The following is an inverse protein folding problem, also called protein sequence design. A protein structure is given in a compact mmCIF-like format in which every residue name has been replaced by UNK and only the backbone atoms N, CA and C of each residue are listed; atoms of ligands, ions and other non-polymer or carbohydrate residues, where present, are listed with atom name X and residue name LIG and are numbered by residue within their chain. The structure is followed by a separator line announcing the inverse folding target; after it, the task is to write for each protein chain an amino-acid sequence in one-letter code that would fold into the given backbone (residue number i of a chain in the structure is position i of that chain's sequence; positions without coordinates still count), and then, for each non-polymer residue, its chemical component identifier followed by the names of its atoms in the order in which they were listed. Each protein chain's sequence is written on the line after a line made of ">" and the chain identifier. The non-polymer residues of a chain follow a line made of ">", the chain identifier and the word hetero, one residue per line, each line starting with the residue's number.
data_IF_995453496986
#
_entry.id   IF_995453496986
#
_cell.length_a   1.000
_cell.length_b   1.000
_cell.length_c   1.000
_cell.angle_alpha   90.00
_cell.angle_beta   90.00
_cell.angle_gamma   90.00
#
_symmetry.space_group_name_H-M   'P 1'
#
loop_
_entity.id
_entity.type
_entity.pdbx_description
1 polymer ?
#
# COMPACT_ATOMS: atom_id res chain seq x y z
N UNK A 1 -29.72 15.46 -4.80
CA UNK A 1 -28.66 15.40 -6.11
C UNK A 1 -27.89 14.15 -5.50
N UNK A 2 -28.16 13.19 -5.78
CA UNK A 2 -27.10 11.53 -5.30
C UNK A 2 -26.00 12.21 -6.52
N UNK A 3 -25.06 12.76 -6.06
CA UNK A 3 -23.90 12.37 -7.08
C UNK A 3 -23.45 11.38 -7.29
N UNK A 4 -23.48 10.18 -8.61
CA UNK A 4 -22.68 9.29 -8.45
C UNK A 4 -21.34 8.84 -8.51
N UNK A 5 -21.28 8.57 -7.02
CA UNK A 5 -19.93 8.22 -6.38
C UNK A 5 -19.38 6.99 -7.43
N UNK A 6 -19.14 7.30 -8.23
CA UNK A 6 -18.81 5.57 -9.15
C UNK A 6 -18.63 4.41 -8.03
N UNK A 7 -18.84 3.67 -8.55
CA UNK A 7 -18.32 2.19 -7.60
C UNK A 7 -16.80 2.08 -7.94
N UNK A 8 -16.28 1.82 -6.07
CA UNK A 8 -14.81 1.12 -6.23
C UNK A 8 -14.65 -0.19 -6.28
N UNK A 9 -13.80 -0.48 -7.42
CA UNK A 9 -13.51 -1.91 -7.41
C UNK A 9 -12.06 -2.39 -7.54
N UNK A 10 -12.00 -4.08 -6.95
CA UNK A 10 -10.61 -4.42 -7.12
C UNK A 10 -10.87 -4.92 -8.61
N UNK A 11 -10.07 -5.58 -9.48
CA UNK A 11 -9.75 -5.99 -10.65
C UNK A 11 -8.73 -7.10 -10.43
N UNK A 12 -9.37 -8.21 -10.89
CA UNK A 12 -8.05 -9.43 -10.88
C UNK A 12 -8.30 -9.87 -12.06
N UNK A 13 -7.26 -9.98 -12.76
CA UNK A 13 -7.33 -10.45 -14.43
C UNK A 13 -6.58 -12.08 -14.17
N UNK A 14 -7.15 -12.79 -14.65
CA UNK A 14 -7.14 -14.17 -14.68
C UNK A 14 -6.11 -14.18 -16.52
N UNK A 15 -4.89 -14.69 -16.42
CA UNK A 15 -3.87 -14.75 -17.57
C UNK A 15 -4.57 -15.61 -18.03
N UNK A 16 -4.98 -17.12 -17.75
CA UNK A 16 -5.00 -18.06 -18.53
C UNK A 16 -6.27 -18.41 -19.34
N UNK A 17 -7.43 -17.58 -18.41
CA UNK A 17 -8.70 -17.37 -18.94
C UNK A 17 -9.04 -15.95 -19.42
N UNK A 18 -7.99 -14.77 -19.58
CA UNK A 18 -8.43 -13.91 -20.29
C UNK A 18 -9.63 -12.85 -19.65
N UNK A 19 -10.01 -13.21 -18.13
CA UNK A 19 -11.30 -12.46 -17.68
C UNK A 19 -10.91 -12.12 -16.48
N UNK A 20 -11.70 -10.63 -16.24
CA UNK A 20 -11.46 -10.01 -14.63
C UNK A 20 -12.57 -10.58 -13.90
N UNK A 21 -12.43 -11.08 -12.85
CA UNK A 21 -12.79 -11.11 -11.89
C UNK A 21 -12.71 -9.97 -10.47
N UNK A 22 -13.93 -10.06 -10.07
CA UNK A 22 -14.18 -8.91 -9.30
C UNK A 22 -13.59 -9.15 -7.70
N UNK A 23 -12.52 -8.27 -6.98
CA UNK A 23 -12.44 -9.09 -5.39
C UNK A 23 -13.26 -8.22 -4.64
N UNK A 24 -13.76 -8.75 -3.82
CA UNK A 24 -14.39 -7.86 -2.92
C UNK A 24 -13.75 -7.15 -2.24
N UNK A 25 -14.23 -5.81 -1.67
CA UNK A 25 -13.50 -5.14 -1.10
C UNK A 25 -13.87 -5.11 0.00
N UNK A 26 -13.09 -4.94 1.60
CA UNK A 26 -13.39 -4.76 3.12
C UNK A 26 -14.41 -3.95 3.24
N UNK A 27 -15.27 -3.63 4.45
CA UNK A 27 -16.33 -3.00 4.44
C UNK A 27 -15.27 -1.66 4.94
N UNK A 28 -15.85 -0.80 4.47
CA UNK A 28 -15.04 0.06 4.20
C UNK A 28 -16.11 1.47 3.86
N UNK A 29 -16.75 2.14 4.74
CA UNK A 29 -18.09 2.78 4.51
C UNK A 29 -17.81 4.46 3.94
N UNK A 30 -16.42 4.69 3.95
CA UNK A 30 -16.41 6.44 3.51
C UNK A 30 -15.06 6.67 2.83
N UNK A 31 -13.65 5.68 3.30
CA UNK A 31 -12.53 5.91 2.84
C UNK A 31 -12.26 5.15 1.19
N UNK A 32 -10.82 6.60 0.94
CA UNK A 32 -10.72 6.19 -0.69
C UNK A 32 -9.55 5.13 -0.63
N UNK A 33 -9.62 4.57 -1.55
CA UNK A 33 -8.51 3.31 -1.87
C UNK A 33 -7.47 4.07 -2.40
N UNK A 34 -6.14 4.16 -2.21
CA UNK A 34 -5.06 4.83 -2.66
C UNK A 34 -3.97 4.10 -3.37
N UNK A 35 -3.78 2.88 -2.89
CA UNK A 35 -2.80 1.69 -3.28
C UNK A 35 -3.43 -0.04 -3.31
N UNK A 36 -3.33 -0.66 -4.15
CA UNK A 36 -3.67 -2.00 -4.23
C UNK A 36 -2.07 -2.61 -4.51
N UNK A 37 -1.93 -3.47 -3.76
CA UNK A 37 -0.42 -4.18 -3.46
C UNK A 37 -0.37 -5.48 -2.90
N UNK A 38 0.56 -6.46 -2.81
CA UNK A 38 1.19 -7.46 -2.06
C UNK A 38 1.72 -7.10 -0.99
N UNK A 39 1.57 -7.64 0.00
CA UNK A 39 2.28 -7.67 1.35
C UNK A 39 3.02 -9.39 1.50
N UNK A 40 3.54 -9.46 1.13
CA UNK A 40 4.63 -11.15 1.08
C UNK A 40 3.71 -11.57 -0.04
N UNK A 41 2.56 -12.17 0.59
CA UNK A 41 1.58 -13.44 -0.61
C UNK A 41 -0.11 -13.18 -0.13
N UNK A 42 -0.17 -11.62 0.35
CA UNK A 42 -1.40 -11.54 1.18
C UNK A 42 -1.79 -10.27 0.36
N UNK A 43 -3.51 -10.16 -0.76
CA UNK A 43 -3.57 -8.67 -1.36
C UNK A 43 -3.54 -7.86 -0.11
N UNK A 44 -3.09 -6.49 -0.10
CA UNK A 44 -2.97 -5.41 0.11
C UNK A 44 -3.39 -4.31 -0.43
N UNK A 45 -4.44 -3.62 0.70
CA UNK A 45 -5.17 -1.89 -0.02
C UNK A 45 -4.65 -1.19 0.74
N UNK A 46 -4.08 0.14 1.04
CA UNK A 46 -4.19 1.24 1.91
C UNK A 46 -4.99 1.84 1.49
N UNK A 47 -5.91 2.61 2.73
CA UNK A 47 -7.00 3.18 2.01
C UNK A 47 -7.01 5.00 3.34
N UNK A 48 -7.07 6.10 2.27
CA UNK A 48 -6.89 7.20 3.46
C UNK A 48 -8.00 7.23 4.11
N UNK A 49 -8.28 7.72 5.46
CA UNK A 49 -9.77 8.18 6.18
C UNK A 49 -9.27 9.92 5.66
N UNK A 50 -10.94 9.99 4.87
CA UNK A 50 -11.59 11.66 4.84
C UNK A 50 -11.26 12.23 5.74
N UNK A 51 -10.56 13.26 5.18
CA UNK A 51 -10.05 14.69 6.40
C UNK A 51 -9.50 14.40 7.37
N UNK A 52 -8.20 13.32 7.64
CA UNK A 52 -7.23 13.00 8.31
C UNK A 52 -6.10 12.91 7.65
N UNK A 53 -4.31 13.00 8.31
CA UNK A 53 -3.95 11.84 8.00
C UNK A 53 -3.41 10.62 8.41
N UNK A 54 -4.71 9.74 8.10
CA UNK A 54 -4.30 8.87 8.78
C UNK A 54 -4.65 7.49 7.69
N UNK A 55 -3.97 6.73 7.47
CA UNK A 55 -3.99 5.29 6.38
C UNK A 55 -4.03 4.49 6.80
N UNK A 56 -5.03 3.59 6.69
CA UNK A 56 -5.57 2.49 7.05
C UNK A 56 -5.32 1.48 6.30
N UNK A 57 -4.44 0.36 6.84
CA UNK A 57 -3.54 -1.03 5.40
C UNK A 57 -4.36 -2.45 6.19
N UNK A 58 -4.87 -3.04 5.19
CA UNK A 58 -6.08 -4.13 5.15
C UNK A 58 -5.23 -5.17 3.98
N UNK A 59 -5.21 -6.29 5.00
CA UNK A 59 -4.39 -7.51 4.11
C UNK A 59 -6.02 -8.51 3.78
N UNK A 60 -5.72 -9.54 2.48
CA UNK A 60 -7.18 -10.20 2.48
C UNK A 60 -6.24 -11.69 2.91
N UNK A 61 -6.99 -12.47 3.73
CA UNK A 61 -6.41 -13.67 4.50
C UNK A 61 -6.25 -14.63 3.60
N UNK A 62 -7.58 -14.43 2.84
CA UNK A 62 -7.92 -15.89 1.74
C UNK A 62 -8.89 -15.06 0.48
N UNK A 63 -7.79 -15.24 -0.59
CA UNK A 63 -8.30 -14.67 -1.90
C UNK A 63 -10.11 -14.89 -2.18
N UNK A 64 -11.04 -13.99 -2.75
CA UNK A 64 -12.01 -13.87 -3.20
C UNK A 64 -12.68 -13.75 -1.49
N UNK A 65 -12.71 -13.74 -0.45
CA UNK A 65 -13.71 -14.03 0.21
C UNK A 65 -14.09 -12.66 1.57
N UNK A 66 -14.57 -12.00 1.11
CA UNK A 66 -14.98 -10.65 1.58
C UNK A 66 -14.37 -10.47 3.33
N UNK A 67 -14.92 -11.43 4.29
CA UNK A 67 -14.79 -11.54 5.71
C UNK A 67 -13.32 -12.03 5.73
N UNK A 68 -12.83 -12.52 5.30
CA UNK A 68 -11.29 -12.24 4.89
C UNK A 68 -10.32 -11.18 5.52
N UNK A 69 -10.68 -9.89 4.72
CA UNK A 69 -10.05 -8.61 5.00
C UNK A 69 -9.53 -8.03 6.63
N UNK A 70 -8.46 -8.22 7.05
CA UNK A 70 -8.31 -7.81 8.42
C UNK A 70 -7.76 -6.22 8.22
N UNK A 71 -7.72 -5.43 9.19
CA UNK A 71 -7.14 -4.29 9.20
C UNK A 71 -5.70 -4.79 10.15
N UNK A 72 -4.72 -4.47 9.11
CA UNK A 72 -3.12 -5.05 10.27
C UNK A 72 -2.59 -3.85 10.96
N UNK A 73 -2.92 -2.44 10.16
CA UNK A 73 -2.24 -1.44 11.00
C UNK A 73 -2.72 -0.46 10.17
N UNK A 74 -2.71 1.18 11.01
CA UNK A 74 -3.11 2.30 10.75
C UNK A 74 -1.84 3.12 10.85
N UNK A 75 -1.54 4.21 10.02
CA UNK A 75 0.02 4.88 10.24
C UNK A 75 -1.07 6.19 10.02
N UNK A 76 -0.23 6.97 11.07
CA UNK A 76 -0.68 8.58 11.01
C UNK A 76 0.36 9.12 10.96
N UNK A 77 0.22 10.44 10.09
CA UNK A 77 1.20 11.09 9.19
C UNK A 77 1.24 12.30 10.46
N UNK A 78 0.33 13.11 11.19
CA UNK A 78 0.89 13.90 12.39
C UNK A 78 1.93 13.98 12.75
N UNK A 79 2.23 12.84 13.20
CA UNK A 79 3.52 13.00 14.32
C UNK A 79 4.59 12.69 13.56
N UNK A 80 4.99 12.20 12.70
CA UNK A 80 6.59 12.78 11.80
C UNK A 80 7.08 12.63 11.01
N UNK A 81 5.94 13.79 10.67
CA UNK A 81 6.75 14.52 9.64
C UNK A 81 5.67 15.94 8.85
N UNK A 82 6.09 17.15 9.33
CA UNK A 82 5.45 18.14 8.66
C UNK A 82 4.55 18.52 7.53
N UNK A 83 4.26 17.64 7.03
CA UNK A 83 3.91 17.75 5.59
C UNK A 83 2.89 16.60 5.10
N UNK A 84 1.45 16.95 4.75
CA UNK A 84 0.37 15.96 4.48
C UNK A 84 0.79 14.69 3.61
N UNK A 85 0.15 13.70 4.04
CA UNK A 85 0.76 12.47 3.42
C UNK A 85 -0.39 12.13 2.33
N UNK A 86 0.50 12.07 0.93
CA UNK A 86 -0.24 11.83 -0.37
C UNK A 86 -0.46 10.22 -0.29
N UNK A 87 0.38 9.21 0.34
CA UNK A 87 0.23 8.21 0.01
C UNK A 87 1.24 7.36 0.33
N UNK A 88 0.32 6.16 1.03
CA UNK A 88 1.47 4.80 1.46
C UNK A 88 0.98 3.58 1.33
N UNK A 89 2.19 2.87 0.86
CA UNK A 89 2.47 1.67 -0.34
C UNK A 89 2.90 0.39 0.90
N UNK A 90 2.81 -0.26 1.54
CA UNK A 90 3.54 -1.32 2.08
C UNK A 90 3.84 -2.10 0.67
N UNK A 91 5.48 -2.32 0.97
CA UNK A 91 6.62 -3.45 0.30
C UNK A 91 6.62 -4.94 0.85
N UNK A 92 7.31 -4.47 1.70
CA UNK A 92 7.49 -6.44 2.35
C UNK A 92 7.39 -6.06 4.02
N UNK A 93 7.79 -7.40 4.51
CA UNK A 93 7.75 -7.80 5.73
C UNK A 93 9.21 -7.53 6.42
N UNK A 94 9.81 -7.61 7.22
CA UNK A 94 11.14 -7.77 7.89
C UNK A 94 11.12 -9.50 7.59
N UNK A 95 12.18 -9.95 7.59
CA UNK A 95 12.52 -12.02 8.08
C UNK A 95 11.74 -12.19 9.12
N UNK A 96 11.68 -11.45 9.91
CA UNK A 96 10.76 -12.24 11.08
C UNK A 96 9.55 -11.53 11.26
N UNK A 97 9.08 -10.64 10.59
CA UNK A 97 8.16 -10.09 9.92
C UNK A 97 7.51 -9.33 11.45
N UNK A 98 8.03 -8.98 12.16
CA UNK A 98 8.46 -8.00 13.60
C UNK A 98 7.92 -6.53 12.48
N UNK A 99 8.31 -6.25 11.53
CA UNK A 99 8.20 -4.82 10.67
C UNK A 99 7.25 -4.90 9.37
N UNK A 100 6.75 -3.86 8.81
CA UNK A 100 6.69 -3.40 7.71
C UNK A 100 7.67 -2.45 7.02
N UNK A 101 8.10 -2.29 5.89
CA UNK A 101 8.87 -1.41 4.85
C UNK A 101 7.68 -0.65 4.49
N UNK A 102 7.68 0.57 4.39
CA UNK A 102 6.88 1.48 3.73
C UNK A 102 7.37 2.50 2.76
N UNK A 103 6.59 2.30 1.57
CA UNK A 103 6.85 3.58 0.96
C UNK A 103 6.12 5.11 0.80
N UNK A 104 6.49 5.88 0.96
CA UNK A 104 5.35 6.99 1.52
C UNK A 104 6.09 8.45 0.94
N UNK A 105 4.74 8.83 0.68
CA UNK A 105 4.57 9.63 -0.40
C UNK A 105 4.26 10.90 0.45
N UNK A 106 5.16 12.02 0.32
CA UNK A 106 5.00 13.43 0.87
C UNK A 106 4.12 14.39 -0.11
N UNK A 107 3.25 15.40 0.28
CA UNK A 107 2.96 16.34 -0.34
C UNK A 107 3.99 17.30 -0.70
N UNK A 108 5.29 17.40 -1.73
CA UNK A 108 5.92 18.27 -2.18
C UNK A 108 5.05 20.06 -1.86
N UNK A 109 6.03 21.31 -1.70
CA UNK A 109 5.69 22.45 -1.92
C UNK A 109 5.34 22.38 -3.35
N UNK A 110 4.08 23.24 -4.05
CA UNK A 110 3.64 23.17 -5.31
C UNK A 110 4.96 23.30 -6.35
N UNK A 111 6.20 23.58 -5.66
CA UNK A 111 7.35 23.93 -7.03
C UNK A 111 7.95 22.72 -7.23
N UNK A 112 8.03 21.76 -6.10
CA UNK A 112 8.81 20.55 -6.02
C UNK A 112 7.99 19.27 -6.28
N UNK A 113 8.56 17.67 -7.05
CA UNK A 113 8.23 16.76 -7.26
C UNK A 113 8.04 16.16 -5.81
N UNK A 114 7.02 15.65 -5.43
CA UNK A 114 6.53 14.61 -4.56
C UNK A 114 7.49 13.73 -4.12
N UNK A 115 8.24 13.76 -2.78
CA UNK A 115 9.35 12.73 -2.35
C UNK A 115 8.62 12.03 -1.85
N UNK A 116 9.32 11.09 -2.56
CA UNK A 116 9.02 9.15 -1.84
C UNK A 116 10.12 9.01 -0.47
N UNK A 117 9.60 8.88 0.63
CA UNK A 117 10.98 8.01 1.73
C UNK A 117 10.05 6.14 1.69
N UNK A 118 11.29 5.99 2.60
CA UNK A 118 11.22 4.72 3.33
C UNK A 118 11.12 4.79 4.29
N UNK A 119 10.27 4.05 5.16
CA UNK A 119 10.14 3.76 6.38
C UNK A 119 10.22 2.26 7.33
N UNK A 120 10.48 1.52 8.44
CA UNK A 120 10.24 0.37 9.14
C UNK A 120 8.65 1.28 9.82
N UNK A 121 7.77 0.31 9.92
CA UNK A 121 6.95 0.54 10.59
C UNK A 121 6.45 -0.98 11.76
N UNK A 122 6.57 -1.11 13.01
CA UNK A 122 6.69 -2.09 13.69
C UNK A 122 5.83 -2.35 14.49
N UNK A 123 5.48 -3.34 14.15
CA UNK A 123 3.95 -3.95 14.12
C UNK A 123 3.19 -3.89 15.71
N UNK A 124 4.32 -4.66 16.16
CA UNK A 124 3.94 -4.40 17.54
C UNK A 124 3.83 -3.43 18.75
N UNK A 125 4.77 -2.45 18.02
CA UNK A 125 5.07 -1.43 19.01
C UNK A 125 4.47 0.32 18.35
N UNK A 126 4.03 -0.27 17.18
CA UNK A 126 3.51 0.98 16.20
C UNK A 126 4.44 2.20 15.52
N UNK A 127 5.83 1.46 16.45
CA UNK A 127 6.78 2.75 15.87
C UNK A 127 6.78 2.52 14.65
N UNK A 128 7.65 4.46 13.90
CA UNK A 128 8.19 4.11 12.53
C UNK A 128 9.47 4.60 12.54
N UNK A 129 10.71 4.19 12.17
CA UNK A 129 11.71 4.95 12.08
C UNK A 129 12.27 5.04 10.14
N UNK A 130 12.22 6.16 9.94
CA UNK A 130 13.34 6.29 8.47
C UNK A 130 14.40 5.28 7.89
N UNK A 131 13.67 5.21 7.08
CA UNK A 131 15.52 4.41 6.42
C UNK A 131 16.23 5.35 5.28
N UNK A 132 17.42 5.85 5.84
CA UNK A 132 18.59 6.53 5.91
C UNK A 132 19.00 6.13 4.45
N UNK A 133 19.30 7.35 3.45
CA UNK A 133 20.61 7.08 2.30
C UNK A 133 19.78 6.57 1.29
N UNK A 134 18.43 6.04 0.90
CA UNK A 134 17.79 6.25 -0.32
C UNK A 134 17.55 7.39 -1.30
N UNK A 135 18.45 7.93 -1.98
CA UNK A 135 18.06 9.04 -3.20
C UNK A 135 16.45 9.11 -3.49
N UNK A 136 16.26 10.17 -3.71
CA UNK A 136 14.75 10.23 -4.32
C UNK A 136 14.32 9.25 -5.59
N UNK A 137 13.53 8.37 -5.71
CA UNK A 137 13.19 7.34 -6.64
C UNK A 137 11.53 7.42 -6.99
N UNK A 138 11.73 6.70 -8.27
CA UNK A 138 10.54 6.58 -9.24
C UNK A 138 9.64 5.84 -8.65
N UNK A 139 9.79 4.55 -8.51
CA UNK A 139 8.93 3.13 -8.16
C UNK A 139 10.12 2.02 -7.35
N UNK A 140 9.31 1.25 -6.57
CA UNK A 140 10.44 0.50 -5.56
C UNK A 140 9.23 -0.56 -6.19
N UNK A 141 10.11 -1.36 -6.63
CA UNK A 141 10.13 -3.13 -6.33
C UNK A 141 10.91 -4.10 -5.78
N UNK A 142 9.70 -5.19 -5.48
CA UNK A 142 10.26 -6.13 -3.82
C UNK A 142 10.73 -7.15 -4.84
N UNK A 143 11.99 -7.73 -5.17
CA UNK A 143 12.56 -8.91 -5.21
C UNK A 143 12.74 -9.97 -4.30
N UNK A 144 12.07 -11.43 -4.55
CA UNK A 144 12.23 -12.58 -3.61
C UNK A 144 13.12 -13.52 -4.36
N UNK A 145 13.98 -13.14 -5.12
CA UNK A 145 15.03 -14.30 -5.72
C UNK A 145 16.33 -13.95 -6.22
N UNK A 146 17.21 -14.71 -7.13
CA UNK A 146 17.87 -14.04 -7.52
C UNK A 146 18.38 -13.48 -8.68
N UNK A 147 18.55 -12.36 -8.59
CA UNK A 147 19.33 -11.34 -9.62
C UNK A 147 19.80 -11.96 -10.89
N UNK A 148 19.41 -13.41 -11.36
CA UNK A 148 19.90 -13.75 -12.86
C UNK A 148 19.43 -13.00 -13.76
N UNK A 149 19.95 -13.03 -14.66
CA UNK A 149 20.09 -12.20 -16.03
C UNK A 149 19.12 -13.10 -16.60
N UNK A 150 17.65 -12.08 -17.60
CA UNK A 150 16.50 -12.44 -17.93
C UNK A 150 16.71 -12.98 -18.92
N UNK A 151 16.17 -14.16 -19.45
CA UNK A 151 16.50 -14.66 -21.12
C UNK A 151 15.19 -13.57 -21.19
N UNK A 152 14.93 -13.27 -22.50
CA UNK A 152 13.79 -12.37 -23.07
C UNK A 152 13.44 -13.95 -24.00
N UNK A 153 12.18 -14.04 -23.72
CA UNK A 153 11.39 -14.77 -25.21
C UNK A 153 11.84 -14.54 -26.17
N UNK A 154 12.47 -16.12 -27.51
CA UNK A 154 12.79 -15.70 -28.55
C UNK A 154 11.74 -14.87 -29.44
#
# INVERSE_FOLDING_TARGET
>A
MTGNLGRRLILAFNITQEIFNEVPLPEIATSEIKYVSLLGKCLCITVSCNGTNKFDVWVMKEYGYRYSWCKLFTFVGEWCFNSPLMSLKPLCYSSDRSKVLLEVKFRGDFKSDPKKKLFWYYLKSYKVTYVPRIPNFIETMIYAGILLPPSLPS
#
